data_IF_360053453044
#
_entry.id   IF_360053453044
#
_cell.length_a   1.000
_cell.length_b   1.000
_cell.length_c   1.000
_cell.angle_alpha   90.00
_cell.angle_beta   90.00
_cell.angle_gamma   90.00
#
_symmetry.space_group_name_H-M   'P 1'
#
loop_
_entity.id
_entity.type
_entity.pdbx_description
1 polymer ?
#
# COMPACT_ATOMS: atom_id res chain seq x y z
N UNK A 1 -10.38 1.34 -22.65
CA UNK A 1 -10.21 0.58 -21.41
C UNK A 1 -8.38 0.49 -20.99
N UNK A 2 -7.82 0.44 -20.14
CA UNK A 2 -6.75 0.23 -19.57
C UNK A 2 -6.88 -1.56 -19.75
N UNK A 3 -6.18 -2.27 -20.18
CA UNK A 3 -5.83 -3.85 -20.24
C UNK A 3 -4.55 -4.71 -20.30
N UNK A 4 -4.57 -5.30 -19.35
CA UNK A 4 -3.27 -6.01 -19.47
C UNK A 4 -2.14 -5.56 -18.86
N UNK A 5 -1.86 -4.30 -18.90
CA UNK A 5 -1.05 -3.89 -18.02
C UNK A 5 -0.58 -4.27 -16.98
N UNK A 6 0.42 -3.43 -16.24
CA UNK A 6 0.92 -3.61 -14.96
C UNK A 6 1.34 -1.90 -14.25
N UNK A 7 0.33 -1.41 -13.47
CA UNK A 7 0.48 -0.45 -12.93
C UNK A 7 0.63 -0.32 -11.49
N UNK A 8 1.65 0.64 -11.48
CA UNK A 8 2.29 0.86 -10.17
C UNK A 8 1.69 2.04 -9.45
N UNK A 9 0.67 1.66 -8.05
CA UNK A 9 0.10 2.94 -7.74
C UNK A 9 0.72 3.10 -6.20
N UNK A 10 1.24 4.45 -6.37
CA UNK A 10 1.68 5.35 -5.10
C UNK A 10 0.70 5.77 -4.30
N UNK A 11 0.19 5.31 -3.31
CA UNK A 11 -0.83 6.29 -2.07
C UNK A 11 -0.49 5.86 -0.52
N UNK A 12 -1.38 6.45 0.05
CA UNK A 12 -1.40 6.10 1.19
C UNK A 12 -1.50 4.94 2.11
N UNK A 13 -1.32 4.26 3.11
CA UNK A 13 -1.64 3.15 3.31
C UNK A 13 -2.60 2.77 3.07
N UNK A 14 -2.60 1.33 3.16
CA UNK A 14 -3.80 0.31 2.23
C UNK A 14 -4.72 0.09 3.05
N UNK A 15 -4.38 0.28 5.03
CA UNK A 15 -5.24 -0.53 5.47
C UNK A 15 -5.83 1.05 6.84
N UNK A 16 -5.38 2.66 6.09
CA UNK A 16 -5.98 3.68 5.95
C UNK A 16 -7.36 3.55 5.30
N UNK A 17 -8.52 4.47 6.20
CA UNK A 17 -9.70 4.54 5.51
C UNK A 17 -9.99 4.56 4.28
N UNK A 18 -10.80 3.45 3.62
CA UNK A 18 -10.59 3.66 1.82
C UNK A 18 -10.98 4.79 1.59
N UNK A 19 -10.50 5.41 0.06
CA UNK A 19 -10.82 6.33 -0.58
C UNK A 19 -10.79 6.07 -1.82
N UNK A 20 -11.04 7.21 -2.73
CA UNK A 20 -11.84 6.65 -4.10
C UNK A 20 -10.08 6.41 -5.19
N UNK A 21 -9.26 6.53 -4.81
CA UNK A 21 -8.03 5.15 -5.18
C UNK A 21 -8.17 3.78 -4.97
N UNK A 22 -8.32 3.50 -4.01
CA UNK A 22 -8.98 1.92 -3.22
C UNK A 22 -9.78 1.39 -4.20
N UNK A 23 -10.81 2.08 -4.65
CA UNK A 23 -12.28 2.00 -5.52
C UNK A 23 -11.80 2.11 -7.04
N UNK A 24 -10.97 3.08 -7.40
CA UNK A 24 -10.50 2.81 -8.88
C UNK A 24 -9.34 1.47 -9.47
N UNK A 25 -8.52 1.33 -7.83
CA UNK A 25 -7.69 0.41 -8.31
C UNK A 25 -7.86 -1.05 -8.42
N UNK A 26 -8.80 -1.01 -7.53
CA UNK A 26 -10.03 -2.63 -7.26
C UNK A 26 -10.52 -3.02 -8.91
N UNK A 27 -11.19 -1.39 -9.49
CA UNK A 27 -12.13 -1.65 -10.35
C UNK A 27 -10.83 -2.14 -11.96
N UNK A 28 -9.73 -1.21 -11.42
CA UNK A 28 -8.44 -1.62 -12.80
C UNK A 28 -7.41 -3.19 -12.37
N UNK A 29 -7.77 -3.55 -11.41
CA UNK A 29 -7.02 -5.12 -11.08
C UNK A 29 -7.53 -6.27 -11.59
N UNK A 30 -9.13 -5.67 -12.03
CA UNK A 30 -9.84 -6.71 -12.68
C UNK A 30 -9.35 -7.41 -14.07
N UNK A 31 -8.77 -6.04 -15.06
CA UNK A 31 -8.37 -6.82 -16.29
C UNK A 31 -6.27 -6.33 -16.24
N UNK A 32 -6.16 -5.84 -14.73
CA UNK A 32 -4.60 -5.07 -15.13
C UNK A 32 -3.90 -5.94 -13.94
N UNK A 33 -2.75 -5.57 -13.76
CA UNK A 33 -1.64 -6.12 -13.07
C UNK A 33 -1.67 -5.06 -12.14
N UNK A 34 -2.02 -4.73 -10.94
CA UNK A 34 -1.36 -4.12 -9.73
C UNK A 34 -1.29 -3.54 -8.73
N UNK A 35 0.31 -3.46 -8.83
CA UNK A 35 0.93 -2.97 -7.11
C UNK A 35 0.52 -1.33 -6.45
N UNK A 36 0.37 -1.71 -5.26
CA UNK A 36 -0.43 -0.65 -4.51
C UNK A 36 1.11 -0.28 -3.67
N UNK A 37 1.71 0.41 -3.70
CA UNK A 37 2.91 0.86 -2.99
C UNK A 37 2.16 1.76 -1.52
N UNK A 38 2.60 0.96 -0.49
CA UNK A 38 2.38 2.15 0.85
C UNK A 38 3.00 2.92 1.00
N UNK A 39 2.62 4.31 1.64
CA UNK A 39 3.39 5.31 0.92
C UNK A 39 4.38 5.11 2.13
N UNK A 40 5.18 6.28 1.93
CA UNK A 40 6.82 5.97 2.84
C UNK A 40 5.99 6.98 3.55
N UNK A 41 6.86 7.14 5.44
CA UNK A 41 6.39 8.10 6.10
C UNK A 41 6.80 9.50 5.80
N UNK A 42 5.77 10.82 5.52
CA UNK A 42 6.46 11.89 5.17
C UNK A 42 7.47 13.09 6.20
N UNK A 43 7.07 12.60 7.37
CA UNK A 43 7.70 13.48 8.26
C UNK A 43 8.56 12.23 9.50
N UNK A 44 9.49 12.84 9.90
CA UNK A 44 10.36 12.16 10.96
C UNK A 44 9.78 11.33 11.95
N UNK A 45 10.10 10.37 12.22
CA UNK A 45 9.09 9.65 13.69
C UNK A 45 9.67 9.99 15.01
N UNK A 46 9.06 10.48 15.70
CA UNK A 46 9.23 10.62 16.65
C UNK A 46 9.71 9.96 18.02
N UNK A 47 10.62 9.13 18.68
CA UNK A 47 11.19 8.07 19.16
C UNK A 47 10.76 8.23 20.56
N UNK A 48 10.21 9.60 20.75
CA UNK A 48 9.24 9.76 22.27
C UNK A 48 7.78 9.22 21.92
N UNK A 49 7.61 8.98 20.82
CA UNK A 49 5.77 9.15 20.47
C UNK A 49 5.12 7.43 20.86
N UNK A 50 4.74 6.72 21.22
CA UNK A 50 4.21 5.48 21.77
C UNK A 50 3.69 5.38 19.95
N UNK A 51 2.70 5.93 19.73
CA UNK A 51 2.16 5.84 18.05
C UNK A 51 3.18 5.45 16.93
N UNK A 52 4.47 6.69 16.65
CA UNK A 52 5.19 6.70 15.99
C UNK A 52 5.81 5.53 15.92
N UNK A 53 6.36 4.87 17.42
CA UNK A 53 7.01 3.74 17.30
C UNK A 53 5.91 2.50 16.94
N UNK A 54 4.49 2.09 17.02
CA UNK A 54 3.94 1.50 16.61
C UNK A 54 3.70 1.50 15.12
N UNK A 55 3.76 2.50 14.79
CA UNK A 55 4.14 3.05 12.99
C UNK A 55 5.38 2.08 12.55
N UNK A 56 6.28 2.53 12.98
CA UNK A 56 7.55 1.85 12.53
C UNK A 56 7.43 0.37 13.00
N UNK A 57 7.02 -0.08 13.74
CA UNK A 57 6.84 -1.81 14.08
C UNK A 57 6.20 -2.07 12.80
N UNK A 58 4.72 -1.59 12.77
CA UNK A 58 3.89 -1.64 11.58
C UNK A 58 4.64 -1.40 9.99
N UNK A 59 5.31 -1.27 9.63
CA UNK A 59 6.38 -0.84 8.44
C UNK A 59 7.18 -1.85 8.54
N UNK A 60 7.94 -1.97 9.19
CA UNK A 60 8.85 -2.89 9.38
C UNK A 60 8.27 -4.68 9.28
N UNK A 61 7.26 -4.59 9.81
CA UNK A 61 6.63 -5.95 9.48
C UNK A 61 5.74 -5.80 7.89
N UNK A 62 5.70 -5.24 7.91
CA UNK A 62 5.09 -5.01 6.34
C UNK A 62 5.72 -4.88 5.07
N UNK A 63 7.32 -4.91 5.40
CA UNK A 63 8.10 -4.73 4.67
C UNK A 63 8.73 -6.09 4.61
N UNK A 64 8.66 -7.12 5.97
CA UNK A 64 9.27 -8.51 6.03
C UNK A 64 8.24 -9.30 5.58
N UNK A 65 6.53 -9.03 5.56
CA UNK A 65 5.96 -9.72 4.77
C UNK A 65 5.63 -9.64 3.28
N UNK A 66 6.46 -9.06 2.52
CA UNK A 66 6.33 -8.81 1.25
C UNK A 66 5.25 -8.35 0.81
N UNK A 67 5.24 -8.62 -0.59
CA UNK A 67 3.60 -8.40 -1.29
C UNK A 67 2.27 -9.32 -0.49
N UNK A 68 1.46 -8.55 -0.36
CA UNK A 68 0.03 -9.13 0.24
C UNK A 68 -0.89 -8.81 -1.11
N UNK A 69 -1.61 -10.43 -1.81
CA UNK A 69 -2.78 -10.22 -2.74
C UNK A 69 -3.87 -9.84 -1.89
N UNK A 70 -4.89 -8.70 -2.41
CA UNK A 70 -5.99 -8.14 -1.91
C UNK A 70 -7.22 -9.00 -2.65
N UNK A 71 -7.42 -8.72 -4.11
CA UNK A 71 -8.12 -8.73 -4.35
C UNK A 71 -7.86 -9.00 -5.88
N UNK A 72 -8.12 -9.98 -6.79
CA UNK A 72 -8.00 -10.12 -8.04
C UNK A 72 -6.65 -10.28 -8.54
N UNK A 73 -6.15 -8.80 -9.45
CA UNK A 73 -4.23 -8.85 -9.36
C UNK A 73 -4.07 -7.45 -8.85
N UNK A 74 -4.54 -7.21 -7.45
CA UNK A 74 -4.18 -6.34 -6.75
C UNK A 74 -3.23 -6.74 -5.51
N UNK A 75 -1.89 -6.41 -5.71
CA UNK A 75 -0.98 -6.89 -4.82
C UNK A 75 -0.58 -5.32 -3.49
N UNK A 76 -0.67 -5.31 -2.67
CA UNK A 76 0.05 -4.11 -1.34
C UNK A 76 1.52 -4.44 -1.15
N UNK A 77 2.51 -3.84 -1.63
CA UNK A 77 4.07 -3.73 -0.51
C UNK A 77 3.84 -2.43 -0.02
N UNK A 78 5.09 -2.84 1.33
CA UNK A 78 4.99 -1.63 1.80
C UNK A 78 6.47 -1.74 2.04
N UNK A 79 7.19 -0.60 0.96
CA UNK A 79 8.16 -0.23 1.34
C UNK A 79 8.74 0.42 2.92
N UNK A 80 10.12 0.31 3.21
CA UNK A 80 11.14 0.76 4.14
C UNK A 80 11.80 1.69 3.58
#
# INVERSE_FOLDING_TARGET
>A
MLQGENIVCFAKDWTEDPTSNNHVMKMLARDNRVLWMNSISTRAPSLTSSRDLGKIVTKLKGFARGPIRVEGQLDIYTPI
#
